data_IF_778980368915
#
_entry.id   IF_778980368915
#
_cell.length_a   1.000
_cell.length_b   1.000
_cell.length_c   1.000
_cell.angle_alpha   90.00
_cell.angle_beta   90.00
_cell.angle_gamma   90.00
#
_symmetry.space_group_name_H-M   'P 1'
#
loop_
_entity.id
_entity.type
_entity.pdbx_description
1 polymer ?
#
# COMPACT_ATOMS: atom_id res chain seq x y z
N UNK A 1 16.80 -19.89 -19.90
CA UNK A 1 15.69 -18.44 -19.88
C UNK A 1 16.52 -17.78 -18.42
N UNK A 2 16.40 -16.61 -18.75
CA UNK A 2 16.95 -15.49 -17.23
C UNK A 2 16.31 -15.52 -16.33
N UNK A 3 14.90 -16.22 -16.69
CA UNK A 3 13.64 -16.11 -15.48
C UNK A 3 13.53 -17.35 -15.27
N UNK A 4 14.31 -18.20 -14.91
CA UNK A 4 14.11 -19.35 -13.99
C UNK A 4 14.87 -19.17 -12.54
N UNK A 5 13.88 -18.98 -11.83
CA UNK A 5 14.29 -18.50 -10.49
C UNK A 5 14.17 -17.61 -9.94
N UNK A 6 14.38 -17.44 -8.96
CA UNK A 6 14.32 -15.56 -8.04
C UNK A 6 16.12 -15.00 -8.20
N UNK A 7 16.59 -14.81 -10.01
CA UNK A 7 17.78 -14.66 -10.22
C UNK A 7 17.83 -12.47 -10.29
N UNK A 8 18.21 -12.39 -10.30
CA UNK A 8 19.17 -10.72 -10.44
C UNK A 8 17.97 -10.41 -11.32
N UNK A 9 17.55 -10.70 -12.61
CA UNK A 9 16.27 -10.47 -13.51
C UNK A 9 15.25 -10.07 -13.06
N UNK A 10 14.90 -10.01 -11.41
CA UNK A 10 13.84 -10.13 -10.71
C UNK A 10 14.21 -8.53 -10.23
N UNK A 11 15.66 -8.07 -9.49
CA UNK A 11 15.60 -7.00 -9.11
C UNK A 11 15.31 -5.51 -9.50
N UNK A 12 15.79 -5.54 -10.74
CA UNK A 12 15.62 -4.13 -11.38
C UNK A 12 13.85 -3.97 -11.58
N UNK A 13 13.01 -4.88 -11.96
CA UNK A 13 11.44 -4.19 -11.82
C UNK A 13 11.06 -4.48 -10.31
N UNK A 14 11.41 -4.98 -9.13
CA UNK A 14 10.97 -4.82 -7.87
C UNK A 14 12.01 -3.77 -7.39
N UNK A 15 12.74 -3.44 -8.10
CA UNK A 15 13.27 -2.25 -7.33
C UNK A 15 12.55 -0.85 -7.81
N UNK A 16 12.59 -0.61 -9.23
CA UNK A 16 11.35 0.38 -9.83
C UNK A 16 9.85 0.48 -9.14
N UNK A 17 9.29 -0.98 -9.41
CA UNK A 17 8.18 -0.96 -8.45
C UNK A 17 7.77 -0.08 -6.78
N UNK A 18 9.18 -0.80 -6.57
CA UNK A 18 9.61 -0.45 -4.97
C UNK A 18 9.51 1.22 -4.27
N UNK A 19 10.39 1.67 -5.68
CA UNK A 19 10.92 3.12 -4.85
C UNK A 19 10.07 3.84 -5.68
N UNK A 20 8.67 3.62 -6.75
CA UNK A 20 7.91 4.27 -6.86
C UNK A 20 6.83 4.50 -5.30
N UNK A 21 6.28 3.20 -5.55
CA UNK A 21 5.59 3.30 -4.15
C UNK A 21 5.91 3.69 -2.89
N UNK A 22 7.00 3.35 -2.42
CA UNK A 22 7.66 4.05 -1.58
C UNK A 22 7.94 5.63 -1.47
N UNK A 23 8.29 6.23 -2.89
CA UNK A 23 8.01 7.85 -2.67
C UNK A 23 6.56 8.22 -2.86
N UNK A 24 6.00 7.80 -3.21
CA UNK A 24 3.98 8.18 -2.58
C UNK A 24 3.48 7.96 -1.78
N UNK A 25 3.84 6.87 -0.53
CA UNK A 25 3.78 6.29 1.18
C UNK A 25 4.68 7.72 1.36
N UNK A 26 5.58 7.80 0.88
CA UNK A 26 6.50 9.06 1.84
C UNK A 26 5.61 10.23 1.91
N UNK A 27 5.56 10.28 0.66
CA UNK A 27 5.06 11.99 0.65
C UNK A 27 3.48 12.01 1.15
N UNK A 28 2.53 11.34 1.34
CA UNK A 28 1.35 10.77 2.34
C UNK A 28 1.80 11.00 3.28
N UNK A 29 2.77 10.32 3.87
CA UNK A 29 2.79 10.43 5.38
C UNK A 29 3.57 11.92 6.20
N UNK A 30 4.42 12.43 5.22
CA UNK A 30 4.63 13.43 5.16
C UNK A 30 3.60 14.61 5.00
N UNK A 31 2.60 14.62 4.67
CA UNK A 31 1.67 15.23 3.73
C UNK A 31 0.44 15.05 5.55
N UNK A 32 0.17 14.20 5.91
CA UNK A 32 -0.39 13.42 6.96
C UNK A 32 0.06 13.98 8.19
N UNK A 33 1.40 13.81 8.59
CA UNK A 33 1.87 14.59 9.60
C UNK A 33 1.93 15.94 9.99
N UNK A 34 1.98 16.81 8.64
CA UNK A 34 2.61 18.18 9.06
C UNK A 34 0.75 18.45 9.45
N UNK A 35 -0.58 18.15 8.52
CA UNK A 35 -1.44 18.38 9.10
C UNK A 35 -1.78 18.14 10.46
N UNK A 36 -1.38 16.80 11.26
CA UNK A 36 -1.74 16.60 12.09
C UNK A 36 -0.91 17.32 13.39
N UNK A 37 0.13 18.03 13.13
CA UNK A 37 1.07 18.60 13.60
C UNK A 37 0.63 19.85 14.26
N UNK A 38 -0.88 20.65 13.26
CA UNK A 38 -1.42 21.50 12.93
C UNK A 38 -2.75 21.79 14.06
N UNK A 39 -2.88 20.48 14.66
CA UNK A 39 -4.08 19.97 15.15
C UNK A 39 -3.87 21.12 16.58
N UNK A 40 -5.32 21.35 16.95
CA UNK A 40 -5.36 21.94 18.75
C UNK A 40 -4.79 21.10 19.57
N UNK A 41 -5.27 19.80 19.77
CA UNK A 41 -4.55 18.80 20.35
C UNK A 41 -3.00 18.63 20.82
N UNK A 42 -2.27 18.85 19.81
CA UNK A 42 -0.84 18.88 19.17
C UNK A 42 -0.17 20.22 20.31
N UNK A 43 -0.73 21.58 19.85
CA UNK A 43 -0.90 22.75 20.95
C UNK A 43 -0.70 22.50 22.23
N UNK A 44 -2.30 21.94 22.94
CA UNK A 44 -2.25 21.63 24.21
C UNK A 44 -1.62 20.83 24.48
N UNK A 45 -0.91 19.80 23.90
CA UNK A 45 0.26 18.60 24.52
C UNK A 45 1.74 19.23 25.07
N UNK A 46 1.71 20.07 24.31
CA UNK A 46 2.90 21.51 23.73
C UNK A 46 2.94 21.71 25.36
N UNK A 47 1.70 23.05 25.17
CA UNK A 47 1.39 23.56 26.40
C UNK A 47 1.32 23.08 28.16
N UNK A 48 1.07 21.86 28.39
CA UNK A 48 1.43 21.21 28.82
C UNK A 48 2.54 20.61 29.39
N UNK A 49 3.14 21.09 28.09
CA UNK A 49 4.83 20.32 28.55
C UNK A 49 5.53 19.39 28.19
N UNK A 50 4.51 18.54 27.89
CA UNK A 50 5.15 16.95 27.23
C UNK A 50 6.06 17.45 26.10
N UNK A 51 7.23 16.40 26.58
CA UNK A 51 8.75 16.69 25.47
C UNK A 51 7.69 15.81 23.78
N UNK A 52 8.88 16.64 23.09
CA UNK A 52 8.79 16.28 21.51
C UNK A 52 8.68 15.02 21.32
N UNK A 53 9.55 13.98 21.53
CA UNK A 53 9.09 12.36 21.54
C UNK A 53 8.20 12.25 21.89
N UNK A 54 7.72 11.95 23.24
CA UNK A 54 6.32 11.33 23.09
C UNK A 54 5.16 12.10 22.15
N UNK A 55 5.14 13.46 22.07
CA UNK A 55 4.10 13.89 21.04
C UNK A 55 3.98 13.62 19.81
N UNK A 56 5.20 13.50 18.84
CA UNK A 56 5.55 12.95 17.85
C UNK A 56 5.34 11.56 17.67
N UNK A 57 6.03 10.74 18.88
CA UNK A 57 5.63 9.23 18.37
C UNK A 57 4.22 8.32 18.49
N UNK A 58 3.67 9.17 20.12
CA UNK A 58 2.43 8.86 20.63
C UNK A 58 1.10 9.16 19.51
N UNK A 59 1.30 10.54 19.49
CA UNK A 59 0.08 11.54 19.14
C UNK A 59 -0.11 12.14 17.49
N UNK A 60 1.03 12.15 17.12
CA UNK A 60 1.46 12.72 15.99
C UNK A 60 1.06 11.29 14.59
N UNK A 61 1.82 10.21 15.06
CA UNK A 61 2.75 9.49 13.79
C UNK A 61 1.32 8.81 14.04
N UNK A 62 0.83 8.02 15.04
CA UNK A 62 -0.49 7.33 15.65
C UNK A 62 -1.61 7.52 14.44
N UNK A 63 -1.50 9.16 14.82
CA UNK A 63 -3.46 9.65 14.27
C UNK A 63 -3.02 9.74 12.07
N UNK A 64 -1.21 9.93 11.81
CA UNK A 64 -1.25 10.07 10.84
C UNK A 64 -0.93 8.73 9.88
N UNK A 65 -0.26 7.87 10.80
CA UNK A 65 -1.18 6.52 9.72
C UNK A 65 -2.05 5.98 8.94
N UNK A 66 -3.43 6.67 9.64
CA UNK A 66 -4.20 5.90 9.70
C UNK A 66 -4.84 6.46 7.97
N UNK A 67 -4.60 7.15 7.33
CA UNK A 67 -4.93 7.41 6.40
C UNK A 67 -3.59 6.90 5.15
N UNK A 68 -2.37 6.73 5.81
CA UNK A 68 -1.25 5.61 4.90
C UNK A 68 -1.89 4.20 5.16
N UNK A 69 -2.54 3.80 5.52
CA UNK A 69 -2.60 2.38 6.09
C UNK A 69 -4.12 2.37 5.32
N UNK A 70 -5.00 3.35 4.67
CA UNK A 70 -5.90 3.05 3.65
C UNK A 70 -5.73 2.58 2.49
N UNK A 71 -4.46 3.82 2.28
CA UNK A 71 -3.72 3.44 0.53
C UNK A 71 -3.15 2.13 1.10
N UNK A 72 -2.52 1.68 2.01
CA UNK A 72 -1.30 0.67 2.01
C UNK A 72 -1.93 -0.82 1.13
N UNK A 73 -3.52 -0.85 1.88
CA UNK A 73 -4.12 -1.88 1.03
C UNK A 73 -3.89 -1.70 -0.35
N UNK A 74 -4.64 -1.16 -1.02
CA UNK A 74 -4.95 -1.41 -2.61
C UNK A 74 -3.49 -1.45 -3.13
N UNK A 75 -2.57 -0.93 -2.07
CA UNK A 75 -0.89 -0.30 -3.08
C UNK A 75 -0.57 -1.92 -2.58
N UNK A 76 -0.21 -2.67 -1.87
CA UNK A 76 0.21 -3.85 -1.43
C UNK A 76 -0.46 -5.05 -2.57
N UNK A 77 -1.94 -4.61 -3.11
CA UNK A 77 -2.38 -5.45 -3.81
C UNK A 77 -1.72 -4.99 -5.61
N UNK A 78 -1.69 -3.89 -6.12
CA UNK A 78 -1.13 -3.56 -6.96
C UNK A 78 0.54 -3.92 -7.63
N UNK A 79 1.37 -3.61 -6.13
CA UNK A 79 2.37 -4.61 -6.01
C UNK A 79 2.44 -5.85 -6.43
N UNK A 80 1.44 -6.74 -5.81
CA UNK A 80 1.52 -8.27 -5.78
C UNK A 80 0.79 -8.79 -7.59
N UNK A 81 0.42 -7.51 -7.73
CA UNK A 81 -0.31 -8.30 -9.17
C UNK A 81 0.33 -7.50 -10.62
N UNK A 82 1.67 -6.75 -9.90
CA UNK A 82 2.79 -6.34 -10.90
C UNK A 82 1.77 -4.92 -11.57
N UNK A 83 3.03 -4.53 -12.39
CA UNK A 83 2.90 -3.50 -13.58
C UNK A 83 2.60 -3.98 -14.76
N UNK A 84 1.84 -3.82 -15.68
CA UNK A 84 1.73 -4.32 -16.70
C UNK A 84 2.95 -3.58 -17.86
N UNK A 85 2.82 -2.45 -17.30
CA UNK A 85 4.36 -1.63 -18.05
C UNK A 85 5.80 -1.97 -17.78
N UNK A 86 5.97 -2.60 -16.73
CA UNK A 86 6.95 -3.12 -16.04
C UNK A 86 7.36 -4.02 -17.15
N UNK A 87 6.25 -5.52 -16.52
CA UNK A 87 6.20 -6.31 -17.17
C UNK A 87 6.55 -6.26 -18.44
N UNK A 88 6.10 -5.81 -19.43
CA UNK A 88 6.09 -5.69 -20.49
C UNK A 88 7.47 -4.97 -21.19
N UNK A 89 8.06 -3.88 -20.42
CA UNK A 89 9.45 -3.50 -20.39
C UNK A 89 10.89 -4.87 -20.38
N UNK A 90 10.37 -4.98 -19.00
CA UNK A 90 11.33 -6.38 -19.21
C UNK A 90 11.15 -7.79 -19.18
N UNK A 91 10.30 -7.80 -20.02
CA UNK A 91 9.48 -9.03 -20.30
C UNK A 91 9.57 -10.06 -18.97
N UNK A 92 8.94 -9.27 -18.45
CA UNK A 92 9.10 -10.59 -17.31
C UNK A 92 7.54 -11.03 -17.07
N UNK A 93 6.96 -12.56 -16.70
CA UNK A 93 6.16 -12.90 -16.53
C UNK A 93 5.62 -12.61 -15.45
N UNK A 94 4.37 -12.01 -15.79
CA UNK A 94 3.39 -11.29 -14.47
C UNK A 94 1.97 -10.94 -14.65
N UNK A 95 0.87 -11.47 -14.43
CA UNK A 95 -0.58 -11.41 -13.82
C UNK A 95 -1.07 -10.38 -14.82
N UNK A 96 -0.09 -9.52 -14.81
CA UNK A 96 -0.82 -7.91 -15.53
C UNK A 96 -0.44 -8.53 -17.07
N UNK A 97 0.73 -8.43 -17.46
CA UNK A 97 1.01 -9.00 -18.50
C UNK A 97 0.39 -10.06 -19.14
N UNK A 98 -0.11 -11.39 -18.64
CA UNK A 98 -1.22 -12.56 -18.68
C UNK A 98 -2.62 -12.13 -18.99
N UNK A 99 -2.77 -11.05 -18.35
CA UNK A 99 -4.34 -10.37 -18.40
C UNK A 99 -4.47 -9.69 -19.42
N UNK A 100 -3.24 -8.87 -19.52
CA UNK A 100 -3.83 -8.10 -21.23
C UNK A 100 -3.61 -8.89 -23.11
N UNK A 101 -2.55 -10.21 -22.36
CA UNK A 101 -2.15 -11.36 -23.24
C UNK A 101 -3.28 -11.89 -23.49
N UNK A 102 -4.47 -12.32 -22.47
CA UNK A 102 -5.52 -13.43 -22.31
C UNK A 102 -6.73 -12.00 -23.46
N UNK A 103 -6.84 -11.36 -23.16
CA UNK A 103 -7.64 -9.99 -24.10
C UNK A 103 -7.44 -10.17 -25.25
N UNK A 104 -6.56 -10.23 -25.79
CA UNK A 104 -6.23 -9.89 -27.12
C UNK A 104 -6.00 -11.40 -28.07
N UNK A 105 -6.03 -12.67 -26.99
CA UNK A 105 -6.28 -13.56 -27.41
C UNK A 105 -7.74 -14.20 -27.12
N UNK A 106 -8.17 -13.51 -26.54
CA UNK A 106 -9.54 -13.76 -26.53
C UNK A 106 -10.71 -14.66 -25.38
N UNK A 107 -9.19 -14.85 -24.37
CA UNK A 107 -9.49 -15.73 -23.62
C UNK A 107 -10.18 -15.71 -22.35
N UNK A 108 -10.96 -15.75 -22.64
CA UNK A 108 -12.52 -15.13 -21.36
C UNK A 108 -12.34 -16.25 -20.37
N UNK A 109 -11.82 -17.22 -19.92
CA UNK A 109 -11.32 -18.03 -18.98
C UNK A 109 -10.51 -17.53 -18.18
N UNK A 110 -9.58 -17.19 -18.76
CA UNK A 110 -7.53 -16.97 -18.20
C UNK A 110 -8.47 -14.91 -17.52
N UNK A 111 -9.31 -14.32 -18.30
CA UNK A 111 -9.50 -12.97 -18.35
C UNK A 111 -9.92 -12.77 -16.99
N UNK A 112 -11.58 -14.11 -16.60
CA UNK A 112 -12.31 -14.21 -15.59
C UNK A 112 -11.38 -14.74 -14.38
N UNK A 113 -9.94 -15.35 -14.68
CA UNK A 113 -10.06 -15.79 -13.53
C UNK A 113 -8.72 -14.72 -13.03
N UNK A 114 -7.88 -13.93 -13.67
CA UNK A 114 -6.98 -12.90 -13.58
C UNK A 114 -8.13 -11.83 -12.54
N UNK A 115 -8.91 -11.09 -13.02
CA UNK A 115 -9.77 -10.62 -12.54
C UNK A 115 -10.51 -10.62 -11.08
N UNK A 116 -11.11 -12.37 -11.09
CA UNK A 116 -11.57 -12.73 -9.63
C UNK A 116 -9.81 -12.80 -8.70
N UNK A 117 -9.21 -12.98 -9.16
CA UNK A 117 -7.73 -13.40 -8.30
C UNK A 117 -7.58 -12.03 -7.57
N UNK A 118 -7.25 -10.97 -8.24
CA UNK A 118 -7.53 -9.57 -7.98
C UNK A 118 -8.61 -9.14 -7.21
N UNK A 119 -9.40 -9.24 -7.57
CA UNK A 119 -10.60 -8.94 -6.83
C UNK A 119 -10.81 -9.45 -5.20
N UNK A 120 -10.19 -10.60 -5.13
CA UNK A 120 -9.88 -11.53 -4.00
C UNK A 120 -8.99 -10.90 -3.13
N UNK A 121 -7.49 -10.75 -3.76
CA UNK A 121 -6.35 -9.74 -3.47
C UNK A 121 -6.91 -8.67 -2.69
N UNK A 122 -7.55 -7.75 -3.17
CA UNK A 122 -7.82 -6.42 -2.68
C UNK A 122 -8.65 -6.57 -1.73
N UNK A 123 -9.61 -7.22 -1.69
CA UNK A 123 -10.40 -7.56 -0.53
C UNK A 123 -9.23 -8.03 0.64
N UNK A 124 -9.25 -9.10 0.67
CA UNK A 124 -7.74 -9.34 1.48
C UNK A 124 -7.09 -8.34 1.56
N UNK A 125 -6.52 -7.34 1.32
CA UNK A 125 -5.84 -6.34 1.77
C UNK A 125 -6.08 -5.24 2.43
N UNK A 126 -7.74 -4.85 1.60
CA UNK A 126 -8.62 -3.94 3.36
C UNK A 126 -8.77 -4.84 4.43
N UNK A 127 -9.02 -6.00 4.11
CA UNK A 127 -9.78 -7.02 5.76
C UNK A 127 -7.74 -6.54 6.57
N UNK A 128 -7.25 -6.73 6.24
CA UNK A 128 -5.89 -6.16 7.01
C UNK A 128 -6.04 -5.04 7.46
N UNK A 129 -5.93 -4.28 6.52
CA UNK A 129 -6.17 -2.44 6.74
C UNK A 129 -7.35 -2.54 7.91
N UNK A 130 -8.46 -2.84 7.71
CA UNK A 130 -9.51 -2.77 8.72
C UNK A 130 -8.96 -3.36 10.23
N UNK A 131 -7.97 -4.56 10.21
CA UNK A 131 -7.40 -5.39 11.34
C UNK A 131 -6.15 -3.93 11.84
N UNK A 132 -5.61 -3.85 10.92
CA UNK A 132 -4.64 -2.65 11.21
C UNK A 132 -5.55 -1.16 12.37
N UNK A 133 -6.67 -1.18 11.81
CA UNK A 133 -7.12 0.45 12.13
C UNK A 133 -7.63 -0.10 13.66
N UNK A 134 -8.39 -1.37 13.86
CA UNK A 134 -8.20 -1.98 15.12
C UNK A 134 -7.46 -1.73 15.96
N UNK A 135 -6.33 -2.25 15.62
CA UNK A 135 -5.05 -1.48 16.54
C UNK A 135 -4.67 -0.63 16.95
N UNK A 136 -4.69 0.51 15.72
CA UNK A 136 -4.06 1.61 15.61
C UNK A 136 -4.88 2.85 16.52
N UNK A 137 -6.52 2.49 16.19
CA UNK A 137 -7.50 3.21 16.78
C UNK A 137 -8.29 2.04 17.65
N UNK A 138 -8.31 2.01 19.00
CA UNK A 138 -9.41 1.17 19.28
C UNK A 138 -10.70 1.66 19.79
N UNK A 139 -10.48 2.97 19.87
CA UNK A 139 -12.03 3.99 20.08
C UNK A 139 -13.04 4.17 18.56
N UNK A 140 -12.65 2.98 17.82
CA UNK A 140 -13.46 2.77 16.58
C UNK A 140 -14.36 2.04 16.84
N UNK A 141 -13.85 0.63 18.21
CA UNK A 141 -14.40 -0.33 18.74
C UNK A 141 -16.09 0.19 19.30
N UNK A 142 -16.18 1.21 19.77
CA UNK A 142 -17.16 1.32 20.92
C UNK A 142 -18.81 2.14 20.17
N UNK A 143 -18.34 2.46 18.73
CA UNK A 143 -19.51 2.80 18.41
C UNK A 143 -20.24 1.44 17.34
N UNK A 144 -21.09 0.72 18.13
CA UNK A 144 -22.13 0.11 17.67
C UNK A 144 -23.61 0.55 18.89
#
# INVERSE_FOLDING_TARGET
HEWDGLGPAYLAPGIILGLGTMAFVTRLTRTSMLEIKRQDYIRTARAKGLAERPIVLRHMLRNAMIPVLTILGPAAADLVTGSIIIESIYGAPGLGREFVDSISKRDYSMIMGTAIFYAVLIAFANVLVDISYGVIDPRIRVRR
#
